data_IF_668259811616
#
_entry.id   IF_668259811616
#
_cell.length_a   1.000
_cell.length_b   1.000
_cell.length_c   1.000
_cell.angle_alpha   90.00
_cell.angle_beta   90.00
_cell.angle_gamma   90.00
#
_symmetry.space_group_name_H-M   'P 1'
#
loop_
_entity.id
_entity.type
_entity.pdbx_description
1 polymer ?
#
# COMPACT_ATOMS: atom_id res chain seq x y z
N UNK A 1 -16.47 11.01 -37.92
CA UNK A 1 -15.31 11.04 -36.77
C UNK A 1 -15.57 10.94 -35.94
N UNK A 2 -16.24 9.44 -35.46
CA UNK A 2 -17.29 9.66 -34.31
C UNK A 2 -16.65 8.54 -33.12
N UNK A 3 -15.84 8.10 -33.28
CA UNK A 3 -15.48 7.19 -32.57
C UNK A 3 -14.04 7.41 -31.74
N UNK A 4 -13.56 9.10 -32.44
CA UNK A 4 -12.49 9.80 -31.83
C UNK A 4 -13.01 10.78 -30.86
N UNK A 5 -14.64 11.19 -31.03
CA UNK A 5 -15.62 11.61 -30.03
C UNK A 5 -16.06 10.62 -28.71
N UNK A 6 -16.27 9.52 -29.06
CA UNK A 6 -16.68 8.89 -28.10
C UNK A 6 -14.98 8.54 -27.29
N UNK A 7 -14.27 8.54 -27.47
CA UNK A 7 -13.41 8.36 -26.55
C UNK A 7 -12.98 9.30 -25.88
N UNK A 8 -13.42 10.74 -26.94
CA UNK A 8 -12.78 12.13 -26.08
C UNK A 8 -13.29 12.27 -24.88
N UNK A 9 -15.15 11.91 -24.96
CA UNK A 9 -16.03 12.03 -23.77
C UNK A 9 -16.04 11.36 -22.76
N UNK A 10 -15.64 9.94 -22.96
CA UNK A 10 -15.22 9.07 -21.96
C UNK A 10 -14.02 9.87 -21.14
N UNK A 11 -13.27 10.48 -21.44
CA UNK A 11 -11.82 10.71 -21.34
C UNK A 11 -12.22 12.17 -20.07
N UNK A 12 -13.10 12.81 -20.47
CA UNK A 12 -13.33 13.69 -19.54
C UNK A 12 -14.21 13.56 -19.00
N UNK A 13 -15.40 12.70 -18.47
CA UNK A 13 -16.55 11.69 -17.89
C UNK A 13 -14.94 11.50 -16.91
N UNK A 14 -14.16 10.54 -17.29
CA UNK A 14 -13.23 10.14 -16.27
C UNK A 14 -12.60 11.29 -15.56
N UNK A 15 -12.18 12.32 -16.17
CA UNK A 15 -11.42 13.44 -15.60
C UNK A 15 -12.30 13.72 -14.66
N UNK A 16 -13.37 13.87 -14.78
CA UNK A 16 -14.41 14.68 -13.81
C UNK A 16 -14.71 14.28 -12.70
N UNK A 17 -14.88 12.75 -13.39
CA UNK A 17 -15.09 11.98 -11.35
C UNK A 17 -14.02 11.87 -11.41
N UNK A 18 -12.54 11.86 -11.53
CA UNK A 18 -11.40 11.98 -9.95
C UNK A 18 -11.23 12.79 -10.01
N UNK A 19 -11.51 14.35 -10.54
CA UNK A 19 -11.85 15.63 -9.88
C UNK A 19 -12.94 15.50 -8.36
N UNK A 20 -13.78 15.23 -8.94
CA UNK A 20 -14.92 14.94 -8.14
C UNK A 20 -14.85 14.21 -6.86
N UNK A 21 -13.70 13.20 -6.66
CA UNK A 21 -13.41 12.51 -5.46
C UNK A 21 -11.91 12.81 -4.85
N UNK A 22 -11.00 13.45 -5.82
CA UNK A 22 -10.08 14.39 -5.07
C UNK A 22 -11.07 15.82 -4.22
N UNK A 23 -11.45 16.35 -4.55
CA UNK A 23 -12.68 17.50 -3.60
C UNK A 23 -13.02 17.02 -2.51
N UNK A 24 -13.51 15.49 -2.45
CA UNK A 24 -14.34 15.14 -1.30
C UNK A 24 -13.06 14.48 -0.70
N UNK A 25 -11.95 14.12 -0.82
CA UNK A 25 -10.68 13.50 -0.27
C UNK A 25 -10.11 14.61 0.53
N UNK A 26 -9.84 15.90 0.00
CA UNK A 26 -9.38 17.27 0.25
C UNK A 26 -10.53 17.90 1.32
N UNK A 27 -11.61 17.51 1.06
CA UNK A 27 -12.51 18.16 2.17
C UNK A 27 -12.64 18.34 3.63
N UNK A 28 -11.86 16.69 3.54
CA UNK A 28 -11.91 16.32 5.04
C UNK A 28 -10.31 15.71 5.40
N UNK A 29 -9.30 16.82 5.80
CA UNK A 29 -8.39 16.45 6.21
C UNK A 29 -7.78 16.09 7.55
N UNK A 30 -8.67 16.50 8.64
CA UNK A 30 -8.90 16.07 9.63
C UNK A 30 -8.78 15.15 10.70
N UNK A 31 -9.31 13.84 9.61
CA UNK A 31 -9.74 12.52 9.65
C UNK A 31 -8.83 11.34 9.64
N UNK A 32 -7.43 11.45 9.29
CA UNK A 32 -6.54 10.36 9.20
C UNK A 32 -6.17 9.17 10.66
N UNK A 33 -6.62 8.00 10.43
CA UNK A 33 -6.53 7.78 12.00
C UNK A 33 -4.63 7.60 12.39
N UNK A 34 -4.22 7.66 13.94
CA UNK A 34 -2.93 7.45 13.85
C UNK A 34 -2.24 6.55 13.76
N UNK A 35 -3.24 5.47 13.03
CA UNK A 35 -3.13 3.74 12.79
C UNK A 35 -2.33 4.18 11.69
N UNK A 36 -2.54 4.94 10.44
CA UNK A 36 -2.10 4.97 8.83
C UNK A 36 -0.77 5.28 8.84
N UNK A 37 -0.26 5.95 10.28
CA UNK A 37 1.13 6.35 9.47
C UNK A 37 2.61 5.04 9.79
N UNK A 38 3.40 5.26 9.14
CA UNK A 38 4.57 4.08 8.49
C UNK A 38 4.77 3.47 9.50
N UNK A 39 5.18 4.72 10.96
CA UNK A 39 5.76 3.79 11.86
C UNK A 39 4.83 2.75 12.50
N UNK A 40 3.34 3.21 12.52
CA UNK A 40 2.74 2.61 13.53
C UNK A 40 1.86 1.06 12.28
N UNK A 41 2.04 1.57 10.93
CA UNK A 41 1.71 0.12 10.09
C UNK A 41 2.94 -1.13 9.72
N UNK A 42 4.07 0.04 10.58
CA UNK A 42 5.40 -0.99 10.09
C UNK A 42 5.49 -1.85 11.79
N UNK A 43 4.71 -1.29 12.58
CA UNK A 43 4.96 -1.64 13.83
C UNK A 43 3.80 -3.24 14.41
N UNK A 44 3.05 -2.82 13.33
CA UNK A 44 1.74 -3.71 13.09
C UNK A 44 1.72 -4.95 12.10
N UNK A 45 2.62 -4.72 10.68
CA UNK A 45 3.53 -5.13 10.63
C UNK A 45 4.11 -6.46 11.62
N UNK A 46 4.78 -6.04 11.72
CA UNK A 46 5.99 -6.87 12.80
C UNK A 46 4.99 -7.80 13.74
N UNK A 47 3.71 -7.07 14.15
CA UNK A 47 3.31 -7.82 15.05
C UNK A 47 2.62 -8.97 14.74
N UNK A 48 1.81 -8.89 13.33
CA UNK A 48 1.27 -9.68 12.51
C UNK A 48 1.95 -10.68 12.10
N UNK A 49 3.48 -10.62 11.59
CA UNK A 49 4.13 -11.52 11.26
C UNK A 49 4.78 -12.56 12.58
N UNK A 50 4.81 -12.12 13.76
CA UNK A 50 5.55 -12.47 14.74
C UNK A 50 4.32 -13.59 15.40
N UNK A 51 3.48 -12.94 15.05
CA UNK A 51 2.09 -13.94 15.48
C UNK A 51 1.45 -15.20 14.18
N UNK A 52 2.29 -14.82 13.36
CA UNK A 52 1.89 -15.55 12.08
C UNK A 52 0.87 -16.10 11.26
N UNK A 53 0.12 -14.24 11.23
CA UNK A 53 -1.64 -14.64 11.34
C UNK A 53 -1.61 -14.72 9.60
N UNK A 54 -2.95 -15.54 9.49
CA UNK A 54 -2.90 -16.05 7.43
C UNK A 54 -1.49 -16.58 7.54
N UNK A 55 -1.49 -17.63 7.81
CA UNK A 55 -0.09 -18.41 7.46
C UNK A 55 0.21 -19.29 6.12
N UNK A 56 -0.82 -19.39 5.49
CA UNK A 56 -1.25 -20.39 4.04
C UNK A 56 -1.18 -19.16 3.26
N UNK A 57 -2.01 -18.54 3.30
CA UNK A 57 -2.10 -17.56 1.85
C UNK A 57 -1.76 -16.03 2.23
N UNK A 58 -1.73 -15.51 3.45
CA UNK A 58 -1.63 -14.13 3.79
C UNK A 58 -0.42 -13.09 4.19
N UNK A 59 -0.12 -12.54 4.84
CA UNK A 59 0.79 -11.64 5.39
C UNK A 59 2.02 -12.75 6.29
N UNK A 60 1.53 -13.14 6.71
CA UNK A 60 3.02 -14.29 7.35
C UNK A 60 3.17 -15.79 6.41
N UNK A 61 2.38 -16.31 5.46
CA UNK A 61 2.87 -16.94 4.45
C UNK A 61 3.82 -16.01 3.80
N UNK A 62 3.82 -14.53 3.57
CA UNK A 62 4.99 -13.93 2.50
C UNK A 62 6.17 -13.42 3.26
N UNK A 63 6.27 -13.69 4.17
CA UNK A 63 7.63 -13.60 5.08
C UNK A 63 8.56 -14.88 4.96
N UNK A 64 9.64 -14.51 4.66
CA UNK A 64 10.60 -15.56 5.17
C UNK A 64 11.45 -15.52 6.20
N UNK A 65 10.89 -15.62 7.46
CA UNK A 65 11.15 -15.83 8.67
C UNK A 65 13.08 -16.66 8.88
N UNK A 66 13.72 -17.59 8.61
CA UNK A 66 15.18 -17.44 7.88
C UNK A 66 15.98 -16.55 8.05
N UNK A 67 15.62 -15.74 6.74
CA UNK A 67 16.44 -14.57 6.57
C UNK A 67 15.89 -13.04 6.55
N UNK A 68 15.07 -13.14 7.63
CA UNK A 68 14.23 -11.67 8.29
C UNK A 68 13.74 -10.91 7.15
N UNK A 69 13.53 -11.32 6.21
CA UNK A 69 12.35 -10.33 5.02
C UNK A 69 11.37 -10.62 4.21
N UNK A 70 10.97 -9.93 3.56
CA UNK A 70 9.86 -10.48 3.01
C UNK A 70 10.21 -11.50 1.29
N UNK A 71 9.73 -12.20 1.17
CA UNK A 71 9.53 -12.68 0.04
C UNK A 71 9.40 -12.36 -1.32
N UNK A 72 10.27 -12.53 -2.59
CA UNK A 72 10.19 -11.21 -3.20
C UNK A 72 9.19 -11.36 -4.31
N UNK A 73 8.04 -12.54 -4.18
CA UNK A 73 6.65 -12.43 -4.24
C UNK A 73 5.92 -11.09 -4.05
N UNK A 74 6.18 -10.51 -2.67
CA UNK A 74 5.84 -9.35 -2.28
C UNK A 74 6.24 -7.97 -2.82
N UNK A 75 7.51 -8.25 -3.05
CA UNK A 75 7.90 -6.85 -3.55
C UNK A 75 7.38 -6.11 -5.05
N UNK A 76 6.49 -6.99 -5.66
CA UNK A 76 5.29 -6.37 -6.44
C UNK A 76 4.54 -5.22 -5.66
N UNK A 77 4.24 -5.36 -4.70
CA UNK A 77 3.91 -4.13 -4.33
C UNK A 77 4.08 -3.08 -3.43
N UNK A 78 5.10 -3.70 -3.22
CA UNK A 78 5.84 -2.48 -2.15
C UNK A 78 7.10 -1.33 -3.01
N UNK A 79 6.67 0.00 -2.63
CA UNK A 79 7.64 0.80 -3.41
C UNK A 79 8.96 0.50 -3.04
N UNK A 80 10.23 1.34 -3.28
CA UNK A 80 11.65 1.22 -2.93
C UNK A 80 11.88 1.58 -1.83
N UNK A 81 11.34 2.69 -1.27
CA UNK A 81 11.02 3.29 0.24
C UNK A 81 10.58 2.36 1.00
N UNK A 82 9.89 1.82 1.26
CA UNK A 82 9.39 0.46 2.07
C UNK A 82 10.42 -0.91 2.04
N UNK A 83 11.05 -0.92 0.85
CA UNK A 83 12.30 -1.89 0.89
C UNK A 83 13.50 -1.82 1.84
N UNK A 84 13.17 0.08 1.84
CA UNK A 84 14.45 -0.04 2.34
C UNK A 84 14.61 0.41 4.34
N UNK A 85 13.65 0.39 4.59
CA UNK A 85 12.57 0.65 5.91
C UNK A 85 12.68 -0.71 6.64
N UNK A 86 11.94 -1.86 6.05
CA UNK A 86 12.55 -3.01 6.31
C UNK A 86 14.30 -3.94 6.61
N UNK A 87 14.89 -3.57 5.70
CA UNK A 87 16.20 -3.75 5.43
C UNK A 87 16.75 -2.40 7.02
N UNK A 88 16.49 -1.52 6.93
CA UNK A 88 16.84 -1.00 8.36
C UNK A 88 16.46 -1.64 9.79
N UNK A 89 15.27 -2.19 9.52
CA UNK A 89 14.96 -2.52 11.06
C UNK A 89 15.58 -4.25 11.31
N UNK A 90 16.07 -4.76 10.21
CA UNK A 90 16.70 -6.13 10.00
C UNK A 90 18.47 -5.85 11.17
N UNK A 91 18.71 -4.43 10.33
CA UNK A 91 19.98 -4.48 11.11
C UNK A 91 20.57 -3.68 12.85
N UNK A 92 19.27 -3.50 13.13
CA UNK A 92 19.25 -2.84 14.68
C UNK A 92 18.75 -4.44 15.57
N UNK A 93 18.61 -5.19 15.43
CA UNK A 93 18.36 -6.74 16.38
C UNK A 93 20.08 -7.18 16.49
#
# INVERSE_FOLDING_TARGET
GDWKRCIGDNAILMALMFLGVSVIGFADPQYEPKTVTNEWVDAQTEYLIKRRVQPVDGIASWYDYENNKFKPTWSIFTTKETSKSVKTLSEKE
#
